data_IF_176916903616
#
_entry.id   IF_176916903616
#
_cell.length_a   1.000
_cell.length_b   1.000
_cell.length_c   1.000
_cell.angle_alpha   90.00
_cell.angle_beta   90.00
_cell.angle_gamma   90.00
#
_symmetry.space_group_name_H-M   'P 1'
#
loop_
_entity.id
_entity.type
_entity.pdbx_description
1 polymer ?
#
# COMPACT_ATOMS: atom_id res chain seq x y z
N UNK A 1 20.44 10.17 -6.27
CA UNK A 1 20.61 11.37 -5.72
C UNK A 1 19.78 11.47 -4.90
N UNK A 2 19.83 12.62 -3.86
CA UNK A 2 18.96 13.22 -2.92
C UNK A 2 17.34 13.75 -3.77
N UNK A 3 17.74 14.75 -4.39
CA UNK A 3 16.69 15.18 -5.88
C UNK A 3 15.99 14.33 -6.13
N UNK A 4 16.59 13.18 -6.77
CA UNK A 4 15.72 12.08 -7.59
C UNK A 4 15.17 11.27 -6.69
N UNK A 5 15.19 11.26 -5.50
CA UNK A 5 14.41 10.28 -4.50
C UNK A 5 13.91 11.19 -4.03
N UNK A 6 14.08 11.92 -3.94
CA UNK A 6 12.71 13.41 -3.65
C UNK A 6 11.16 13.33 -4.64
N UNK A 7 11.86 13.63 -5.91
CA UNK A 7 10.84 13.74 -7.04
C UNK A 7 10.37 12.29 -6.85
N UNK A 8 11.15 11.27 -7.17
CA UNK A 8 10.36 10.26 -6.96
C UNK A 8 9.05 10.11 -6.00
N UNK A 9 9.52 10.53 -4.52
CA UNK A 9 8.49 10.25 -3.34
C UNK A 9 7.72 10.96 -3.70
N UNK A 10 7.64 12.40 -4.23
CA UNK A 10 6.43 13.39 -4.60
C UNK A 10 5.67 12.96 -5.24
N UNK A 11 6.15 12.28 -6.56
CA UNK A 11 5.33 12.01 -7.84
C UNK A 11 4.56 10.84 -7.02
N UNK A 12 4.90 9.72 -6.40
CA UNK A 12 4.14 8.92 -5.91
C UNK A 12 3.28 9.03 -5.21
N UNK A 13 3.51 9.97 -4.21
CA UNK A 13 2.39 10.25 -3.41
C UNK A 13 0.77 11.44 -4.12
N UNK A 14 1.56 12.34 -5.15
CA UNK A 14 0.51 12.58 -5.81
C UNK A 14 0.14 11.63 -6.56
N UNK A 15 0.69 10.64 -7.32
CA UNK A 15 -0.57 9.25 -7.93
C UNK A 15 -1.28 8.70 -7.01
N UNK A 16 -0.82 8.48 -5.77
CA UNK A 16 -1.67 7.85 -4.52
C UNK A 16 -3.09 8.36 -4.15
N UNK A 17 -3.04 10.18 -4.20
CA UNK A 17 -3.61 10.88 -3.73
C UNK A 17 -4.69 11.77 -4.91
N UNK A 18 -4.51 10.48 -5.76
CA UNK A 18 -5.12 11.05 -7.26
C UNK A 18 -4.55 12.21 -7.53
N UNK A 19 -3.84 13.34 -7.33
CA UNK A 19 -3.74 14.44 -7.36
C UNK A 19 -2.99 15.09 -8.78
N UNK A 20 -2.78 14.06 -9.77
CA UNK A 20 -2.14 13.98 -11.32
C UNK A 20 -3.48 13.66 -12.68
N UNK A 21 -2.77 14.54 -13.22
CA UNK A 21 -3.75 14.03 -14.54
C UNK A 21 -3.06 13.19 -15.53
N UNK A 22 -3.58 12.44 -15.94
CA UNK A 22 -3.81 11.25 -16.40
C UNK A 22 -2.02 11.05 -17.82
N UNK A 23 -2.14 12.56 -18.39
CA UNK A 23 -0.96 13.02 -19.43
C UNK A 23 0.28 13.17 -18.16
N UNK A 24 -0.09 13.94 -17.36
CA UNK A 24 1.22 13.99 -16.52
C UNK A 24 1.95 13.20 -15.51
N UNK A 25 0.84 11.65 -15.22
CA UNK A 25 1.69 10.54 -14.52
C UNK A 25 2.12 9.74 -15.62
N UNK A 26 2.13 10.23 -17.21
CA UNK A 26 3.15 9.60 -17.91
C UNK A 26 4.08 10.14 -18.47
N UNK A 27 4.11 11.23 -18.33
CA UNK A 27 4.74 12.06 -18.70
C UNK A 27 6.31 12.33 -17.57
N UNK A 28 5.75 12.27 -16.19
CA UNK A 28 6.90 12.56 -15.44
C UNK A 28 7.14 10.73 -14.75
N UNK A 29 6.49 9.61 -15.52
CA UNK A 29 6.71 8.51 -15.00
C UNK A 29 7.94 8.25 -15.60
N UNK A 30 7.86 8.72 -17.27
CA UNK A 30 9.02 8.59 -18.22
C UNK A 30 10.37 9.52 -17.74
N UNK A 31 10.35 10.81 -17.47
CA UNK A 31 11.39 11.69 -16.76
C UNK A 31 11.77 10.98 -15.35
N UNK A 32 10.71 9.89 -14.41
CA UNK A 32 11.87 9.48 -13.41
C UNK A 32 12.41 7.74 -13.58
N UNK A 33 12.12 7.75 -15.18
CA UNK A 33 12.82 6.36 -15.24
C UNK A 33 11.53 5.13 -14.59
N UNK A 34 10.59 5.51 -14.51
CA UNK A 34 9.28 4.92 -13.77
C UNK A 34 8.58 3.79 -14.89
N UNK A 35 8.58 2.45 -14.82
CA UNK A 35 8.23 1.43 -15.70
C UNK A 35 6.66 1.78 -15.58
N UNK A 36 5.93 2.02 -16.14
CA UNK A 36 4.03 2.19 -16.38
C UNK A 36 3.66 0.97 -16.45
N UNK A 37 4.17 0.01 -17.20
CA UNK A 37 3.41 -1.19 -17.57
C UNK A 37 4.27 -2.58 -16.46
N UNK A 38 4.96 -2.12 -15.27
CA UNK A 38 4.91 -2.68 -14.45
C UNK A 38 3.65 -3.47 -13.21
N UNK A 39 3.56 -4.88 -13.38
CA UNK A 39 2.33 -4.83 -12.59
C UNK A 39 2.54 -4.30 -10.81
N UNK A 40 2.43 -4.09 -10.50
CA UNK A 40 2.32 -3.67 -8.84
C UNK A 40 0.95 -3.54 -8.00
N UNK A 41 1.33 -3.89 -6.74
CA UNK A 41 0.23 -4.26 -5.53
C UNK A 41 0.44 -3.15 -4.40
N UNK A 42 -0.13 -2.35 -3.80
CA UNK A 42 -0.15 -1.71 -2.88
C UNK A 42 -0.70 -2.32 -1.58
N UNK A 43 0.46 -2.26 -0.61
CA UNK A 43 0.21 -2.64 0.91
C UNK A 43 0.36 -1.04 1.65
N UNK A 44 -0.95 -1.40 2.60
CA UNK A 44 -0.90 -0.82 3.61
C UNK A 44 -1.12 -0.67 5.03
N UNK A 45 -0.01 -0.13 5.33
CA UNK A 45 0.74 -0.74 7.12
C UNK A 45 0.02 0.40 7.82
N UNK A 46 -0.43 0.42 9.18
CA UNK A 46 -1.27 0.84 9.95
C UNK A 46 -0.69 0.73 11.49
N UNK A 47 0.63 1.63 11.78
CA UNK A 47 0.87 1.63 13.44
C UNK A 47 -0.43 2.09 14.25
N UNK A 48 -0.53 2.10 15.22
CA UNK A 48 -1.22 2.43 16.46
C UNK A 48 -0.43 3.69 17.06
N UNK A 49 1.07 3.69 17.10
CA UNK A 49 1.27 4.76 18.23
C UNK A 49 2.45 5.72 16.71
N UNK A 50 2.28 6.96 16.64
CA UNK A 50 2.85 7.97 16.22
C UNK A 50 3.96 8.00 16.26
N UNK A 51 3.99 8.25 17.45
CA UNK A 51 5.99 8.07 18.03
C UNK A 51 6.65 7.04 17.44
N UNK A 52 5.85 5.96 16.87
CA UNK A 52 7.17 5.00 16.58
C UNK A 52 7.54 5.17 15.29
N UNK A 53 8.87 5.61 15.56
CA UNK A 53 9.70 5.67 13.85
C UNK A 53 10.15 4.64 13.60
N UNK A 54 10.56 3.80 14.12
CA UNK A 54 11.45 2.78 13.67
C UNK A 54 10.21 1.87 12.80
N UNK A 55 9.04 1.82 12.98
CA UNK A 55 8.08 0.92 12.05
C UNK A 55 9.10 1.69 10.51
N UNK A 56 9.00 2.84 9.87
CA UNK A 56 9.19 3.07 8.52
C UNK A 56 10.45 2.42 8.39
N UNK A 57 11.67 2.74 8.99
CA UNK A 57 12.63 2.57 8.94
C UNK A 57 13.47 0.76 8.95
N UNK A 58 12.49 0.01 9.07
CA UNK A 58 12.21 -1.21 8.95
C UNK A 58 11.56 -2.10 7.82
N UNK A 59 10.50 -1.07 7.19
CA UNK A 59 10.14 -1.60 6.17
C UNK A 59 10.96 -1.22 4.93
N UNK A 60 11.12 -0.03 4.67
CA UNK A 60 12.65 0.67 3.97
C UNK A 60 13.82 -0.50 4.30
N UNK A 61 14.19 -0.79 4.74
CA UNK A 61 15.17 -2.42 5.54
C UNK A 61 14.71 -3.01 4.65
N UNK A 62 13.48 -3.72 4.77
CA UNK A 62 12.87 -4.99 4.22
C UNK A 62 12.96 -4.79 2.52
N UNK A 63 12.65 -3.55 2.29
CA UNK A 63 12.56 -3.40 0.65
C UNK A 63 13.75 -2.97 -0.36
N UNK A 64 14.54 -2.32 0.63
CA UNK A 64 15.68 -1.52 0.61
C UNK A 64 16.61 -1.71 -1.14
N UNK A 65 17.01 -3.12 -0.96
CA UNK A 65 16.99 -4.00 -2.36
C UNK A 65 16.58 -3.51 -3.44
N UNK A 66 15.02 -3.72 -3.91
CA UNK A 66 14.09 -3.57 -4.66
C UNK A 66 14.17 -1.95 -4.76
N UNK A 67 15.02 -1.91 -6.35
CA UNK A 67 15.10 -0.52 -6.21
C UNK A 67 13.67 -0.17 -7.03
N UNK A 68 12.61 -0.99 -7.39
CA UNK A 68 11.37 -0.89 -8.11
C UNK A 68 10.18 -0.55 -7.12
N UNK A 69 10.44 -0.72 -5.95
CA UNK A 69 9.52 -0.72 -5.12
C UNK A 69 9.68 0.64 -4.63
N UNK A 70 8.13 1.48 -4.00
CA UNK A 70 7.86 2.42 -3.11
C UNK A 70 7.47 2.19 -2.18
N UNK A 71 8.38 2.97 -1.18
CA UNK A 71 7.86 3.06 0.74
C UNK A 71 7.65 4.41 0.62
N UNK A 72 5.97 5.21 1.00
CA UNK A 72 6.39 6.69 1.48
C UNK A 72 4.73 6.69 2.60
N UNK A 73 5.22 7.60 2.90
CA UNK A 73 3.92 8.12 4.22
C UNK A 73 3.01 9.12 3.71
N UNK A 74 1.77 9.20 3.99
CA UNK A 74 1.20 10.65 3.44
C UNK A 74 0.73 10.94 4.78
N UNK A 75 0.49 10.43 5.71
CA UNK A 75 0.38 10.61 7.36
C UNK A 75 1.11 9.78 8.44
N UNK A 76 1.28 10.26 9.43
CA UNK A 76 1.83 9.80 10.60
C UNK A 76 1.68 8.09 10.95
N UNK A 77 0.66 7.81 10.86
CA UNK A 77 -0.02 6.47 11.24
C UNK A 77 0.44 5.16 10.46
N UNK A 78 0.58 5.70 8.88
CA UNK A 78 -0.04 5.10 7.77
C UNK A 78 1.36 4.70 7.13
N UNK A 79 1.97 3.51 6.60
CA UNK A 79 3.32 3.74 5.90
C UNK A 79 2.79 2.98 4.39
N UNK A 80 2.96 3.36 3.07
CA UNK A 80 2.62 2.67 2.13
C UNK A 80 3.37 2.24 1.44
N UNK A 81 3.06 1.03 0.79
CA UNK A 81 4.28 0.14 -0.11
C UNK A 81 3.95 -0.42 -1.03
N UNK A 82 4.10 0.21 -2.33
CA UNK A 82 4.11 0.41 -4.37
C UNK A 82 4.93 -0.77 -4.10
N UNK A 83 4.55 -1.91 -3.93
CA UNK A 83 5.49 -3.31 -4.29
C UNK A 83 5.13 -3.70 -5.96
N UNK A 84 6.38 -4.44 -7.06
CA UNK A 84 6.73 -4.59 -7.99
C UNK A 84 6.14 -5.87 -7.96
N UNK A 85 5.15 -6.70 -8.41
CA UNK A 85 4.65 -7.84 -8.78
C UNK A 85 5.30 -8.57 -9.78
N UNK A 86 6.29 -9.77 -9.61
CA UNK A 86 6.78 -10.62 -10.53
C UNK A 86 6.09 -11.48 -11.31
N UNK A 87 6.35 -11.73 -12.31
CA UNK A 87 5.23 -12.31 -13.35
C UNK A 87 4.73 -13.64 -12.73
N UNK A 88 5.88 -14.27 -11.65
CA UNK A 88 5.49 -15.40 -11.38
C UNK A 88 5.42 -15.45 -9.50
N UNK A 89 4.40 -14.77 -9.64
CA UNK A 89 4.08 -13.93 -8.00
C UNK A 89 2.32 -14.22 -8.13
N UNK A 90 2.17 -14.85 -6.94
CA UNK A 90 0.43 -14.46 -7.14
C UNK A 90 0.59 -13.65 -5.77
N UNK A 91 -1.12 -13.94 -5.67
CA UNK A 91 -1.78 -13.43 -4.46
C UNK A 91 -1.10 -14.05 -3.23
N UNK A 92 -1.28 -15.43 -2.51
CA UNK A 92 -0.38 -15.97 -1.91
C UNK A 92 1.19 -15.35 -1.37
N UNK A 93 1.82 -15.22 -2.67
CA UNK A 93 3.04 -14.65 -2.54
C UNK A 93 2.73 -12.98 -1.48
N UNK A 94 1.30 -12.15 -2.16
CA UNK A 94 1.46 -11.34 -1.41
C UNK A 94 1.33 -11.03 0.02
N UNK A 95 0.15 -12.22 0.44
CA UNK A 95 -0.16 -12.57 1.54
C UNK A 95 1.08 -12.78 2.79
N UNK A 96 2.06 -13.98 1.87
CA UNK A 96 3.76 -13.78 2.91
C UNK A 96 4.08 -12.46 3.11
N UNK A 97 4.45 -11.75 2.06
CA UNK A 97 4.72 -10.53 2.02
C UNK A 97 4.30 -9.81 3.27
N UNK A 98 2.86 -9.82 3.33
CA UNK A 98 2.25 -8.58 4.03
C UNK A 98 2.52 -9.90 6.07
N UNK A 99 2.57 -10.72 5.77
CA UNK A 99 2.65 -11.81 7.13
C UNK A 99 4.62 -11.41 7.48
N UNK A 100 5.27 -11.19 6.41
CA UNK A 100 6.62 -11.10 7.13
C UNK A 100 6.87 -9.55 7.70
N UNK A 101 6.03 -8.55 6.98
CA UNK A 101 5.82 -7.01 7.71
C UNK A 101 5.57 -7.29 9.20
N UNK A 102 4.26 -7.72 9.25
CA UNK A 102 3.52 -7.93 10.60
C UNK A 102 4.67 -8.33 11.36
N UNK A 103 5.13 -9.57 10.74
CA UNK A 103 6.33 -9.95 12.16
C UNK A 103 7.58 -9.42 12.06
N UNK A 104 8.19 -9.08 11.51
CA UNK A 104 9.08 -7.98 11.61
C UNK A 104 8.85 -6.64 12.64
N UNK A 105 7.54 -6.21 11.60
CA UNK A 105 7.20 -4.57 12.91
C UNK A 105 6.87 -5.11 14.64
N UNK A 106 5.93 -6.23 14.70
CA UNK A 106 5.77 -6.87 15.93
C UNK A 106 7.10 -7.23 16.77
N UNK A 107 8.00 -7.65 16.24
CA UNK A 107 9.49 -8.37 17.01
C UNK A 107 10.84 -7.33 16.63
N UNK A 108 10.60 -6.60 15.94
CA UNK A 108 11.73 -5.35 15.80
C UNK A 108 11.42 -4.24 16.59
N UNK A 109 10.18 -3.53 15.75
CA UNK A 109 9.55 -2.18 16.10
C UNK A 109 8.24 -2.65 17.34
N UNK A 110 8.77 -3.31 18.21
CA UNK A 110 7.76 -3.95 19.46
C UNK A 110 6.38 -3.04 19.16
N UNK A 111 5.64 -2.90 17.82
CA UNK A 111 4.33 -2.22 17.71
C UNK A 111 3.22 -3.23 17.20
N UNK A 112 2.24 -3.10 17.54
CA UNK A 112 1.00 -3.75 16.78
C UNK A 112 0.67 -2.91 15.92
N UNK A 113 0.84 -4.02 14.59
CA UNK A 113 0.11 -3.47 13.30
C UNK A 113 -0.77 -3.45 12.59
N UNK A 114 -1.58 -2.88 11.84
CA UNK A 114 -2.20 -3.86 11.03
C UNK A 114 -1.80 -3.75 9.73
N UNK A 115 -1.86 -4.29 8.68
CA UNK A 115 -1.34 -4.53 7.09
C UNK A 115 -2.93 -4.77 6.33
N UNK A 116 -2.76 -4.33 4.93
CA UNK A 116 -3.68 -4.62 4.22
C UNK A 116 -2.88 -4.18 3.30
N UNK A 117 -3.79 -4.98 1.97
CA UNK A 117 -3.42 -4.94 0.57
C UNK A 117 -4.27 -4.99 -0.58
N UNK A 118 -4.42 -4.59 -1.56
CA UNK A 118 -5.06 -4.24 -2.87
C UNK A 118 -5.23 -5.26 -3.49
N UNK A 119 -5.93 -4.77 -4.78
CA UNK A 119 -5.71 -5.87 -5.87
C UNK A 119 -4.37 -5.62 -6.81
N UNK A 120 -3.96 -6.60 -7.50
CA UNK A 120 -2.40 -6.15 -8.70
C UNK A 120 -2.82 -5.02 -9.90
N UNK A 121 -2.51 -4.46 -10.09
CA UNK A 121 -2.59 -3.45 -11.05
C UNK A 121 -1.76 -3.46 -12.20
N UNK A 122 -1.77 -3.23 -13.55
CA UNK A 122 -0.84 -3.64 -14.83
C UNK A 122 -0.39 -2.60 -15.37
N UNK A 123 -0.98 -1.46 -14.98
CA UNK A 123 -0.71 0.06 -15.35
C UNK A 123 -0.32 1.07 -13.78
N UNK A 124 0.56 1.78 -14.07
CA UNK A 124 0.64 2.82 -13.19
C UNK A 124 -0.47 3.55 -12.75
N UNK A 125 -1.00 4.11 -13.85
CA UNK A 125 -2.49 4.87 -13.33
C UNK A 125 -3.81 4.26 -12.58
N UNK A 126 -3.40 3.07 -12.30
CA UNK A 126 -4.15 2.24 -11.86
C UNK A 126 -3.71 2.01 -10.17
N UNK A 127 -2.43 2.24 -9.80
CA UNK A 127 -1.69 2.23 -8.67
C UNK A 127 -2.65 2.97 -7.50
N UNK A 128 -3.31 4.09 -8.04
CA UNK A 128 -4.14 4.76 -6.84
C UNK A 128 -5.33 3.52 -6.28
N UNK A 129 -5.44 3.05 -7.38
CA UNK A 129 -7.07 2.15 -7.43
C UNK A 129 -6.45 1.14 -6.01
N UNK A 130 -4.97 0.58 -6.72
CA UNK A 130 -4.83 -0.46 -5.49
C UNK A 130 -4.93 0.31 -3.84
N UNK A 131 -4.52 1.39 -3.58
CA UNK A 131 -4.17 1.93 -2.58
C UNK A 131 -5.43 1.99 -2.02
N UNK A 132 -6.34 2.53 -2.73
CA UNK A 132 -8.01 2.92 -2.41
C UNK A 132 -8.71 1.49 -1.98
N UNK A 133 -8.18 0.07 -1.96
CA UNK A 133 -8.54 -0.91 -2.11
C UNK A 133 -8.04 -1.20 -0.71
N UNK A 134 -7.00 -1.05 -0.53
CA UNK A 134 -5.93 -1.26 0.49
C UNK A 134 -6.85 -0.54 1.82
N UNK A 135 -7.08 1.01 1.82
CA UNK A 135 -7.58 1.46 2.83
C UNK A 135 -8.65 0.81 2.94
N UNK A 136 -9.64 0.69 2.12
CA UNK A 136 -11.35 -0.02 2.77
C UNK A 136 -11.25 -1.27 3.03
N UNK A 137 -9.88 -1.90 2.65
CA UNK A 137 -9.84 -3.14 3.37
C UNK A 137 -9.23 -3.14 4.66
N UNK A 138 -8.75 -2.30 4.88
CA UNK A 138 -8.03 -1.70 6.37
C UNK A 138 -9.38 -1.41 7.43
N UNK A 139 -10.20 -0.04 6.59
CA UNK A 139 -11.29 0.06 7.27
C UNK A 139 -12.21 -0.70 7.03
N UNK A 140 -12.30 -1.98 6.13
CA UNK A 140 -13.91 -3.01 6.88
C UNK A 140 -12.89 -4.28 7.99
N UNK A 141 -12.01 -4.08 7.54
CA UNK A 141 -11.23 -5.27 8.31
C UNK A 141 -11.17 -5.06 9.84
N UNK A 142 -11.27 -3.60 10.19
CA UNK A 142 -11.19 -3.40 11.54
C UNK A 142 -12.88 -3.41 12.30
N UNK A 143 -13.91 -3.24 11.08
CA UNK A 143 -14.97 -3.31 11.59
C UNK A 143 -15.23 -4.93 11.75
N UNK A 144 -15.35 -5.56 10.72
CA UNK A 144 -15.96 -7.06 10.81
C UNK A 144 -14.82 -8.30 10.90
N UNK A 145 -13.08 -8.02 11.25
CA UNK A 145 -12.18 -8.82 11.24
C UNK A 145 -11.17 -8.30 11.96
N UNK A 146 -11.86 -8.06 13.29
CA UNK A 146 -10.90 -7.29 14.25
C UNK A 146 -9.52 -8.00 14.54
N UNK A 147 -10.59 -9.26 14.72
CA UNK A 147 -9.39 -10.37 15.30
C UNK A 147 -8.34 -10.71 14.26
N UNK A 148 -7.91 -9.80 13.04
CA UNK A 148 -6.91 -10.26 11.87
C UNK A 148 -6.25 -8.80 12.16
N UNK A 149 -4.67 -9.48 11.58
CA UNK A 149 -3.89 -8.38 11.86
C UNK A 149 -3.62 -8.42 9.99
N UNK A 150 -3.77 -8.77 9.16
CA UNK A 150 -3.30 -9.05 7.91
C UNK A 150 -4.74 -9.13 6.91
N UNK A 151 -5.18 -8.37 6.30
CA UNK A 151 -6.55 -8.60 6.07
C UNK A 151 -6.46 -7.76 4.08
N UNK A 152 -6.62 -8.67 3.58
CA UNK A 152 -6.55 -8.75 1.69
C UNK A 152 -8.08 -8.01 0.93
N UNK A 153 -7.84 -6.90 0.13
CA UNK A 153 -9.14 -6.64 -0.61
C UNK A 153 -9.74 -7.42 -1.10
N UNK A 154 -9.21 -8.66 -2.04
CA UNK A 154 -9.75 -9.31 -2.52
C UNK A 154 -11.06 -10.51 -1.38
N UNK A 155 -10.53 -10.16 0.11
CA UNK A 155 -11.02 -11.53 1.06
C UNK A 155 -12.63 -10.87 1.66
N UNK A 156 -12.74 -9.52 1.13
CA UNK A 156 -13.48 -9.09 1.48
C UNK A 156 -14.99 -9.40 1.81
N UNK A 157 -15.87 -10.45 1.31
CA UNK A 157 -16.87 -10.63 0.80
C UNK A 157 -18.19 -9.88 1.21
N UNK A 158 -19.14 -10.10 2.18
CA UNK A 158 -20.01 -9.29 2.51
C UNK A 158 -19.50 -8.17 3.77
N UNK A 159 -18.30 -7.35 3.89
CA UNK A 159 -18.25 -6.81 4.61
C UNK A 159 -17.64 -5.62 3.55
N UNK A 160 -17.19 -5.85 2.67
CA UNK A 160 -16.93 -5.15 1.25
C UNK A 160 -18.25 -4.34 0.99
N UNK A 161 -19.49 -5.79 0.51
CA UNK A 161 -20.67 -4.75 -0.23
C UNK A 161 -21.28 -3.96 0.70
N UNK A 162 -21.45 -4.05 1.81
CA UNK A 162 -22.22 -3.31 2.61
C UNK A 162 -21.39 -1.93 2.70
N UNK A 163 -20.20 -1.76 3.03
CA UNK A 163 -18.94 -0.66 3.21
C UNK A 163 -19.74 0.37 1.87
N UNK A 164 -20.12 -0.67 0.69
CA UNK A 164 -19.69 0.05 -0.73
C UNK A 164 -21.08 0.81 -1.15
N UNK A 165 -22.26 0.36 0.06
CA UNK A 165 -23.57 0.81 -0.20
C UNK A 165 -23.62 1.89 0.22
N UNK A 166 -24.52 2.88 -0.41
CA UNK A 166 -24.98 3.98 -0.27
C UNK A 166 -25.38 4.10 1.08
N UNK A 167 -24.84 5.18 1.90
CA UNK A 167 -25.71 6.05 2.97
C UNK A 167 -26.82 5.77 3.49
N UNK A 168 -27.64 6.42 3.13
CA UNK A 168 -28.84 6.20 2.90
C UNK A 168 -29.80 4.96 2.87
N UNK A 169 -29.18 3.53 2.22
CA UNK A 169 -29.28 2.33 2.39
C UNK A 169 -28.28 1.53 3.99
N UNK A 170 -27.44 2.54 4.52
CA UNK A 170 -26.88 1.22 5.54
C UNK A 170 -27.62 2.19 6.66
N UNK A 171 -28.44 3.26 6.66
CA UNK A 171 -29.02 3.32 7.96
C UNK A 171 -30.36 2.58 8.39
#
# INVERSE_FOLDING_TARGET
>A
AYKERYDKDNFIKNLLLDNLLLVDIYNRAKKLHIDTTARRLVFLIETKNEKDTGALEIVKGLFASKTKDFITQVDEKNIILVKEVKPNETYEDMDKTAKVILDMLNTEAMTSVHVSYGTMVNEIKDVSRSYKEAKMALDVGKIFYSDRNVVAYSSLGIGRLIYQLPMPLCK
#
